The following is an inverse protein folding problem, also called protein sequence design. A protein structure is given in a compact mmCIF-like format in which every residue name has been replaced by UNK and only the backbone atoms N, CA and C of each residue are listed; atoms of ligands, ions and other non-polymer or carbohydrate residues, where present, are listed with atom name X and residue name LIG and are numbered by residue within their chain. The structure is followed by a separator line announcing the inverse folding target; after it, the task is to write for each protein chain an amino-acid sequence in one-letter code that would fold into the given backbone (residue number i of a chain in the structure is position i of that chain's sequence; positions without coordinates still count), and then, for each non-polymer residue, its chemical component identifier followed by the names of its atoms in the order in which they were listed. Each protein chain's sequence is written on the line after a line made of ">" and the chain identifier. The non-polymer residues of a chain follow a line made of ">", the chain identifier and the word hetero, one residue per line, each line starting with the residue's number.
data_IF_059938252288
#
_entry.id   IF_059938252288
#
_cell.length_a   1.000
_cell.length_b   1.000
_cell.length_c   1.000
_cell.angle_alpha   90.00
_cell.angle_beta   90.00
_cell.angle_gamma   90.00
#
_symmetry.space_group_name_H-M   'P 1'
#
loop_
_entity.id
_entity.type
_entity.pdbx_description
1 polymer ?
#
# COMPACT_ATOMS: atom_id res chain seq x y z
N UNK A 1 -2.10 -30.59 8.73
CA UNK A 1 -2.84 -29.20 8.26
C UNK A 1 -1.67 -29.15 7.36
N UNK A 2 -2.40 -28.37 6.72
CA UNK A 2 -2.00 -28.01 4.94
C UNK A 2 -1.08 -27.16 5.22
N UNK A 3 0.24 -26.93 4.46
CA UNK A 3 1.45 -26.05 4.65
C UNK A 3 1.24 -24.36 4.54
N UNK A 4 0.18 -24.04 3.60
CA UNK A 4 -0.53 -22.77 2.89
C UNK A 4 -0.70 -22.36 4.40
N UNK A 5 -2.04 -22.98 5.27
CA UNK A 5 -2.41 -22.50 5.98
C UNK A 5 -2.16 -22.06 7.64
N UNK A 6 -0.49 -22.36 7.57
CA UNK A 6 0.38 -22.58 8.48
C UNK A 6 1.05 -21.41 8.40
N UNK A 7 1.16 -20.59 7.40
CA UNK A 7 2.01 -19.05 6.85
C UNK A 7 0.85 -18.27 6.25
N UNK A 8 -0.27 -18.24 6.54
CA UNK A 8 -1.13 -16.94 6.01
C UNK A 8 -0.68 -16.18 6.95
N UNK A 9 -0.88 -14.85 6.35
CA UNK A 9 -0.98 -13.30 6.67
C UNK A 9 -1.51 -13.17 8.15
N UNK A 10 -2.63 -13.40 8.39
CA UNK A 10 -3.53 -13.74 9.84
C UNK A 10 -2.83 -15.12 11.10
N UNK A 11 -2.44 -16.20 10.00
CA UNK A 11 -1.77 -16.77 11.29
C UNK A 11 -0.19 -16.38 11.97
N UNK A 12 0.42 -15.54 10.97
CA UNK A 12 1.28 -14.90 11.54
C UNK A 12 1.52 -14.13 12.42
N UNK A 13 0.19 -12.99 12.42
CA UNK A 13 -0.20 -12.18 13.42
C UNK A 13 -0.25 -12.31 14.96
N UNK A 14 -1.42 -13.59 14.36
CA UNK A 14 -2.16 -14.46 15.48
C UNK A 14 -0.95 -15.22 16.38
N UNK A 15 0.16 -15.56 15.95
CA UNK A 15 1.75 -16.12 16.06
C UNK A 15 2.42 -15.59 16.80
N UNK A 16 2.34 -14.56 16.48
CA UNK A 16 3.75 -13.54 17.15
C UNK A 16 3.02 -12.86 18.47
N UNK A 17 3.92 -13.03 19.17
CA UNK A 17 3.81 -13.39 20.44
C UNK A 17 5.34 -12.22 21.34
N UNK A 18 4.79 -11.87 22.15
CA UNK A 18 5.73 -10.83 22.87
C UNK A 18 5.77 -10.97 24.10
N UNK A 19 6.90 -11.61 25.28
CA UNK A 19 7.27 -11.55 26.46
C UNK A 19 8.13 -10.40 26.97
N UNK A 20 8.21 -10.24 28.66
CA UNK A 20 9.15 -9.67 28.98
C UNK A 20 8.32 -8.23 29.37
N UNK A 21 9.16 -6.76 29.43
CA UNK A 21 8.67 -5.61 29.97
C UNK A 21 8.05 -5.04 29.57
N UNK A 22 8.36 -5.12 27.90
CA UNK A 22 7.31 -4.46 26.85
C UNK A 22 6.21 -5.25 26.57
N UNK A 23 6.04 -6.46 27.38
CA UNK A 23 4.80 -7.87 26.98
C UNK A 23 3.68 -7.56 27.58
N UNK A 24 3.19 -6.36 27.57
CA UNK A 24 1.85 -6.18 27.56
C UNK A 24 0.65 -6.59 27.11
N UNK A 25 -0.48 -7.23 27.03
CA UNK A 25 -1.50 -7.90 26.33
C UNK A 25 -1.46 -7.19 25.38
N UNK A 26 -1.77 -5.69 25.84
CA UNK A 26 -0.98 -4.16 24.92
C UNK A 26 0.30 -3.47 24.56
N UNK A 27 0.59 -3.36 24.15
CA UNK A 27 1.76 -2.90 24.18
C UNK A 27 1.67 -1.40 24.98
N UNK A 28 2.66 -0.99 25.88
CA UNK A 28 2.86 0.41 26.10
C UNK A 28 2.94 1.07 25.45
N UNK A 29 2.55 2.65 25.34
CA UNK A 29 2.96 3.73 24.39
C UNK A 29 3.63 4.29 25.64
N UNK A 30 5.17 4.36 24.66
CA UNK A 30 6.43 4.64 24.96
C UNK A 30 6.39 6.57 24.22
N UNK A 31 6.43 7.45 24.82
CA UNK A 31 6.08 9.03 24.34
C UNK A 31 7.34 9.51 24.59
N UNK A 32 8.67 9.04 25.30
CA UNK A 32 10.03 9.52 25.67
C UNK A 32 10.53 9.81 24.16
N UNK A 33 11.82 11.01 23.97
CA UNK A 33 12.07 11.28 22.89
C UNK A 33 13.49 10.65 23.09
N UNK A 34 13.78 10.38 24.61
CA UNK A 34 14.95 9.76 24.65
C UNK A 34 14.95 9.12 25.93
N UNK A 35 15.71 8.21 26.62
CA UNK A 35 15.61 7.18 27.31
C UNK A 35 17.18 7.34 28.33
N UNK A 36 17.05 7.28 29.73
CA UNK A 36 17.95 7.55 30.45
C UNK A 36 18.79 6.14 30.55
N UNK A 37 19.92 6.32 30.58
CA UNK A 37 21.37 4.93 31.34
C UNK A 37 21.38 5.26 32.39
N UNK A 38 21.75 4.54 33.51
CA UNK A 38 22.13 4.27 34.94
C UNK A 38 24.06 3.92 34.49
N UNK A 39 24.26 3.62 33.42
CA UNK A 39 25.98 3.61 33.03
C UNK A 39 25.76 4.04 31.87
N UNK A 40 26.84 5.14 31.74
CA UNK A 40 27.76 5.98 30.75
C UNK A 40 28.03 5.13 29.52
N UNK A 41 28.91 3.82 30.31
CA UNK A 41 29.15 2.73 29.06
C UNK A 41 27.83 1.69 28.50
N UNK A 42 26.97 2.12 28.97
CA UNK A 42 25.50 1.08 28.62
C UNK A 42 25.01 2.11 27.37
N UNK A 43 25.06 3.66 27.45
CA UNK A 43 24.71 4.69 26.22
C UNK A 43 25.47 4.51 24.81
N UNK A 44 26.86 4.67 25.34
CA UNK A 44 27.90 4.15 24.37
C UNK A 44 27.49 3.15 23.88
N UNK A 45 27.28 1.90 23.87
CA UNK A 45 27.54 0.41 23.89
C UNK A 45 26.15 0.30 22.64
N UNK A 46 25.01 1.13 23.07
CA UNK A 46 23.66 1.36 22.73
C UNK A 46 24.27 1.84 21.21
N UNK A 47 24.93 3.00 21.03
CA UNK A 47 25.07 3.92 20.21
C UNK A 47 25.92 3.36 18.66
N UNK A 48 26.87 2.09 19.50
CA UNK A 48 27.60 1.41 19.13
C UNK A 48 26.89 -0.26 17.97
N UNK A 49 25.28 0.06 18.54
CA UNK A 49 24.64 -1.24 18.59
C UNK A 49 24.86 -2.25 19.00
N UNK A 50 25.80 -2.32 19.61
CA UNK A 50 25.77 -3.38 20.81
C UNK A 50 25.74 -3.70 21.84
N UNK A 51 24.50 -3.09 22.56
CA UNK A 51 23.55 -3.69 23.48
C UNK A 51 21.89 -3.54 22.76
N UNK A 52 22.01 -5.04 22.69
CA UNK A 52 20.36 -5.20 22.44
C UNK A 52 19.42 -4.29 23.12
N UNK A 53 18.06 -4.48 22.90
CA UNK A 53 16.85 -4.39 23.70
C UNK A 53 17.02 -3.09 24.22
N UNK A 54 18.16 -2.11 24.06
CA UNK A 54 18.03 -0.79 24.45
C UNK A 54 17.79 0.38 23.79
N UNK A 55 16.84 1.63 23.78
CA UNK A 55 16.46 2.66 22.89
C UNK A 55 17.07 3.28 23.41
N UNK A 56 17.47 4.84 22.88
CA UNK A 56 18.51 5.70 23.03
C UNK A 56 17.28 7.03 22.95
N UNK A 57 17.17 7.14 21.45
CA UNK A 57 16.52 8.22 21.04
C UNK A 57 15.19 7.89 20.01
N UNK A 58 14.04 7.94 20.06
CA UNK A 58 12.92 7.66 19.34
C UNK A 58 12.80 7.94 17.82
N UNK A 59 13.89 9.06 17.35
CA UNK A 59 14.31 9.21 15.59
C UNK A 59 14.53 7.80 15.50
N UNK A 60 15.69 7.30 16.60
CA UNK A 60 16.13 6.44 16.08
C UNK A 60 15.54 4.68 15.87
N UNK A 61 14.98 4.43 16.93
CA UNK A 61 13.69 3.35 17.30
C UNK A 61 13.28 3.98 18.78
N UNK A 62 12.13 3.49 18.86
CA UNK A 62 11.13 3.60 20.13
C UNK A 62 10.45 2.06 20.15
N UNK A 63 10.20 1.69 21.33
CA UNK A 63 9.40 0.26 21.09
C UNK A 63 7.94 0.23 21.06
N UNK A 64 7.27 0.86 21.39
CA UNK A 64 5.98 0.77 20.53
C UNK A 64 6.08 1.13 18.96
N UNK A 65 6.85 2.04 18.55
CA UNK A 65 6.99 1.55 16.95
C UNK A 65 7.62 0.52 16.49
N UNK A 66 8.74 -0.21 17.69
CA UNK A 66 8.60 -1.43 16.92
C UNK A 66 7.75 -2.80 17.03
N UNK A 67 7.16 -2.54 17.98
CA UNK A 67 5.76 -3.32 17.69
C UNK A 67 4.94 -3.48 17.10
N UNK A 68 4.51 -2.05 16.68
CA UNK A 68 3.80 -2.05 15.37
C UNK A 68 4.49 -2.48 14.23
N UNK A 69 5.71 -2.63 13.71
CA UNK A 69 6.91 -2.88 12.80
C UNK A 69 6.94 -4.73 12.85
N UNK A 70 7.12 -5.12 13.96
CA UNK A 70 7.20 -6.43 13.96
C UNK A 70 5.78 -6.86 13.35
N UNK A 71 4.63 -6.75 13.37
CA UNK A 71 2.98 -6.98 13.47
C UNK A 71 3.19 -6.90 11.39
N UNK A 72 3.98 -5.78 11.13
CA UNK A 72 4.16 -5.82 9.69
C UNK A 72 5.06 -6.51 9.25
N UNK A 73 5.99 -6.76 9.51
CA UNK A 73 7.01 -7.73 9.26
C UNK A 73 6.40 -9.14 9.08
N UNK A 74 5.88 -9.13 10.67
CA UNK A 74 5.15 -10.73 10.60
C UNK A 74 3.81 -10.93 8.89
N UNK A 75 3.13 -9.53 9.00
CA UNK A 75 2.08 -9.74 8.24
C UNK A 75 2.76 -10.35 6.65
N UNK A 76 3.91 -9.17 6.67
CA UNK A 76 4.58 -9.25 5.11
C UNK A 76 5.36 -10.25 4.58
N UNK A 77 5.71 -11.42 5.89
CA UNK A 77 6.80 -12.39 5.41
C UNK A 77 8.02 -11.87 5.15
N UNK A 78 8.42 -11.05 5.90
CA UNK A 78 9.90 -10.05 6.12
C UNK A 78 10.61 -10.26 7.19
N UNK A 79 11.70 -10.28 7.15
CA UNK A 79 12.74 -10.21 8.44
C UNK A 79 12.57 -9.11 9.29
N UNK A 80 12.10 -8.22 8.84
CA UNK A 80 12.03 -6.40 9.69
C UNK A 80 11.47 -5.49 8.92
N UNK A 81 10.91 -4.24 9.40
CA UNK A 81 10.08 -3.19 8.77
C UNK A 81 10.33 -2.08 9.89
N UNK A 82 9.81 -0.60 9.29
CA UNK A 82 9.86 0.33 9.85
C UNK A 82 8.96 1.15 9.57
N UNK A 83 7.99 1.56 10.62
CA UNK A 83 7.18 2.58 10.43
C UNK A 83 7.48 3.74 10.47
N UNK A 84 7.26 4.69 9.53
CA UNK A 84 7.49 5.99 9.17
C UNK A 84 6.38 7.05 9.06
N UNK A 85 6.19 8.39 9.15
CA UNK A 85 5.18 9.20 8.84
C UNK A 85 4.26 9.51 8.32
N UNK A 86 4.68 8.76 7.03
CA UNK A 86 3.21 8.45 5.98
C UNK A 86 3.70 7.69 4.92
N UNK A 87 3.07 6.76 4.27
CA UNK A 87 3.43 6.21 2.69
C UNK A 87 4.05 6.50 1.88
N UNK A 88 4.42 8.33 1.44
CA UNK A 88 5.15 9.24 0.72
C UNK A 88 6.33 8.70 0.95
N UNK A 89 6.55 8.66 2.72
CA UNK A 89 8.23 8.87 3.22
C UNK A 89 8.50 7.67 3.11
N UNK A 90 7.86 6.43 3.21
CA UNK A 90 8.08 5.14 2.81
C UNK A 90 8.90 5.07 1.86
N UNK A 91 7.73 5.32 0.38
CA UNK A 91 8.80 5.47 -0.49
C UNK A 91 9.76 6.30 -0.75
N UNK A 92 9.75 7.42 -0.37
CA UNK A 92 11.16 8.58 -1.27
C UNK A 92 12.34 7.71 0.09
N UNK A 93 11.78 7.32 1.10
CA UNK A 93 13.41 7.05 1.89
C UNK A 93 14.04 5.54 1.62
N UNK A 94 12.93 4.49 0.83
CA UNK A 94 13.12 3.33 0.30
C UNK A 94 13.95 3.36 -0.54
N UNK A 95 14.06 4.54 -1.79
CA UNK A 95 14.35 4.92 -3.35
C UNK A 95 15.26 5.18 -2.95
N UNK A 96 15.71 6.10 -2.13
CA UNK A 96 16.82 7.47 -1.70
C UNK A 96 17.84 6.49 -1.29
N UNK A 97 17.28 5.19 -0.27
CA UNK A 97 18.53 4.40 0.23
C UNK A 97 18.81 3.46 -0.93
N UNK A 98 18.52 2.95 -1.81
CA UNK A 98 18.67 2.03 -2.74
C UNK A 98 19.71 2.55 -3.66
N UNK A 99 19.28 4.06 -3.98
CA UNK A 99 19.95 4.96 -5.24
C UNK A 99 21.18 6.03 -4.50
N UNK A 100 21.68 6.04 -3.73
CA UNK A 100 22.44 7.11 -2.80
C UNK A 100 22.91 7.78 -3.99
N UNK A 101 23.37 7.37 -4.96
CA UNK A 101 24.34 8.17 -5.52
C UNK A 101 23.37 8.17 -7.19
N UNK A 102 22.02 8.16 -7.13
CA UNK A 102 20.99 7.96 -8.34
C UNK A 102 20.86 7.29 -8.76
N UNK A 103 20.38 6.76 -10.49
CA UNK A 103 20.39 6.07 -11.25
C UNK A 103 18.79 6.25 -11.69
N UNK A 104 18.59 4.74 -12.12
CA UNK A 104 17.21 4.98 -12.84
C UNK A 104 15.99 3.97 -12.39
N UNK A 105 14.99 4.48 -12.04
CA UNK A 105 13.82 3.36 -11.67
C UNK A 105 12.86 3.69 -13.16
N UNK A 106 12.66 1.90 -13.49
CA UNK A 106 11.51 1.71 -14.25
C UNK A 106 10.19 1.56 -13.68
N UNK A 107 9.54 2.30 -13.54
CA UNK A 107 8.35 1.97 -13.07
C UNK A 107 6.88 2.05 -13.92
N UNK A 108 5.81 1.45 -13.31
CA UNK A 108 4.37 1.52 -13.69
C UNK A 108 4.05 2.87 -14.26
N UNK A 109 3.51 2.63 -15.14
CA UNK A 109 3.02 3.96 -15.67
C UNK A 109 1.59 4.54 -15.07
N UNK A 110 0.90 3.57 -14.58
CA UNK A 110 -0.16 3.61 -13.54
C UNK A 110 0.35 3.23 -11.99
N UNK A 111 0.37 4.89 -11.43
CA UNK A 111 0.75 4.65 -10.03
C UNK A 111 0.17 6.10 -9.20
N UNK A 112 0.21 6.35 -7.70
CA UNK A 112 -0.83 7.19 -7.00
C UNK A 112 0.18 8.46 -7.91
N UNK A 113 -1.00 9.42 -7.63
CA UNK A 113 0.02 10.63 -8.50
C UNK A 113 0.37 10.98 -7.28
N UNK A 114 0.63 11.06 -5.99
CA UNK A 114 2.14 11.86 -5.45
C UNK A 114 3.16 10.78 -5.96
N UNK A 115 3.27 9.47 -6.10
CA UNK A 115 4.18 8.81 -6.36
C UNK A 115 5.11 8.75 -7.60
N UNK A 116 3.79 9.67 -8.86
CA UNK A 116 4.24 10.05 -10.12
C UNK A 116 4.85 11.49 -10.10
N UNK A 117 4.31 11.82 -8.81
CA UNK A 117 5.16 13.52 -8.77
C UNK A 117 6.21 13.37 -8.41
N UNK A 118 6.69 12.45 -7.52
CA UNK A 118 7.76 12.55 -7.21
C UNK A 118 9.04 12.08 -7.69
N UNK A 119 8.64 11.18 -8.26
CA UNK A 119 9.25 10.32 -9.27
C UNK A 119 9.89 11.27 -11.02
N UNK A 120 8.95 12.58 -11.12
CA UNK A 120 8.82 13.22 -12.04
C UNK A 120 9.32 14.32 -11.77
N UNK A 121 9.05 14.97 -10.62
CA UNK A 121 9.58 16.64 -10.62
C UNK A 121 10.39 16.20 -9.40
N UNK A 122 10.42 15.61 -8.74
CA UNK A 122 11.74 15.87 -7.38
C UNK A 122 12.77 15.02 -7.62
N UNK A 123 12.91 13.49 -7.86
CA UNK A 123 13.63 12.20 -7.89
C UNK A 123 14.80 13.24 -9.19
N UNK A 124 14.36 13.77 -10.14
CA UNK A 124 15.49 14.14 -11.24
C UNK A 124 16.39 15.13 -10.80
N UNK A 125 16.00 16.02 -9.76
CA UNK A 125 17.11 16.76 -8.85
C UNK A 125 18.10 16.43 -8.27
N UNK A 126 17.89 14.89 -8.01
CA UNK A 126 18.60 14.28 -7.13
C UNK A 126 19.56 13.34 -7.72
N UNK A 127 19.70 13.16 -9.49
CA UNK A 127 19.90 12.55 -10.46
C UNK A 127 19.49 11.26 -10.16
N UNK A 128 17.94 10.95 -9.83
CA UNK A 128 17.02 9.71 -9.82
C UNK A 128 16.26 10.32 -11.29
N UNK A 129 16.44 9.33 -12.43
CA UNK A 129 15.55 9.30 -13.38
C UNK A 129 14.73 8.13 -13.47
N UNK A 130 13.08 8.41 -13.97
CA UNK A 130 12.43 7.53 -13.79
C UNK A 130 11.82 7.15 -15.45
N UNK A 131 11.90 6.29 -16.15
CA UNK A 131 10.92 5.27 -16.74
C UNK A 131 9.90 4.64 -16.62
N UNK A 132 8.39 5.32 -17.19
CA UNK A 132 7.19 4.70 -16.69
C UNK A 132 7.10 4.11 -17.94
N UNK A 133 6.09 2.66 -17.76
CA UNK A 133 5.98 1.83 -19.22
C UNK A 133 4.98 0.91 -18.49
N UNK A 134 4.04 0.83 -19.19
CA UNK A 134 3.49 -0.55 -18.83
C UNK A 134 3.82 -1.50 -17.87
N UNK A 135 3.72 -2.04 -16.80
CA UNK A 135 4.71 -2.89 -16.03
C UNK A 135 4.78 -4.94 -16.73
N UNK A 136 3.36 -4.70 -17.01
CA UNK A 136 3.73 -6.51 -17.53
C UNK A 136 3.73 -6.59 -18.80
N UNK A 137 4.43 -5.52 -19.81
CA UNK A 137 4.90 -5.73 -20.99
C UNK A 137 6.54 -5.99 -20.33
N UNK A 138 6.85 -7.26 -20.10
CA UNK A 138 8.16 -7.41 -19.68
C UNK A 138 8.99 -7.35 -20.85
N UNK A 139 8.96 -7.02 -22.35
CA UNK A 139 9.93 -6.99 -23.63
C UNK A 139 10.09 -4.93 -23.29
N UNK A 140 8.94 -4.67 -23.18
CA UNK A 140 9.34 -2.92 -22.93
C UNK A 140 10.15 -2.47 -21.43
N UNK A 141 9.98 -3.27 -20.62
CA UNK A 141 10.50 -2.85 -19.22
C UNK A 141 12.04 -3.66 -19.67
N UNK A 142 11.93 -4.81 -20.01
CA UNK A 142 13.85 -4.90 -20.22
C UNK A 142 14.15 -4.32 -21.35
N UNK A 143 14.03 -4.05 -22.26
CA UNK A 143 14.46 -2.85 -23.33
C UNK A 143 15.23 -1.61 -22.77
N UNK A 144 14.70 -1.13 -21.57
CA UNK A 144 14.49 -0.13 -20.58
C UNK A 144 15.78 -0.18 -19.78
N UNK A 145 16.18 -1.46 -19.42
CA UNK A 145 17.08 -1.94 -18.77
C UNK A 145 18.70 -1.38 -19.11
N UNK A 146 19.45 -1.03 -18.52
CA UNK A 146 21.12 -0.28 -18.54
C UNK A 146 21.58 -0.02 -17.37
N UNK A 147 23.08 0.35 -17.84
CA UNK A 147 23.45 0.29 -15.87
C UNK A 147 23.69 1.07 -15.51
N UNK A 148 22.34 2.22 -15.56
CA UNK A 148 22.32 2.79 -14.29
C UNK A 148 20.64 2.31 -13.37
N UNK A 149 19.93 1.37 -14.09
CA UNK A 149 19.05 0.88 -13.66
C UNK A 149 18.83 0.17 -12.09
N UNK A 150 18.42 0.69 -11.35
CA UNK A 150 18.26 0.07 -9.75
C UNK A 150 17.31 -0.57 -9.53
N UNK A 151 16.31 0.07 -10.05
CA UNK A 151 14.41 -0.19 -9.26
C UNK A 151 13.78 -0.39 -10.45
N UNK A 152 13.34 -1.69 -9.97
CA UNK A 152 11.97 -1.72 -10.76
C UNK A 152 11.05 -1.40 -9.55
N UNK A 153 9.74 -0.86 -9.95
CA UNK A 153 8.93 -0.33 -9.22
C UNK A 153 7.23 -0.75 -9.65
N UNK A 154 6.55 -1.06 -8.93
CA UNK A 154 5.07 -1.12 -9.12
C UNK A 154 4.30 -1.38 -7.70
N UNK A 155 3.12 -0.81 -8.11
CA UNK A 155 1.64 -1.19 -7.16
C UNK A 155 1.42 -2.39 -7.64
N UNK A 156 0.85 -3.68 -6.14
CA UNK A 156 0.69 -4.65 -6.65
C UNK A 156 -0.96 -4.63 -7.47
N UNK A 157 -1.45 -3.66 -7.07
CA UNK A 157 -2.87 -3.44 -7.50
C UNK A 157 -2.66 -1.64 -7.57
N UNK A 158 -2.57 -1.25 -9.25
CA UNK A 158 -2.49 0.01 -9.74
C UNK A 158 -3.64 0.58 -9.35
N UNK A 159 -3.43 2.20 -8.84
CA UNK A 159 -4.29 3.40 -8.62
C UNK A 159 -4.50 4.52 -9.88
N UNK A 160 -5.59 4.49 -10.52
CA UNK A 160 -6.90 4.13 -10.34
C UNK A 160 -7.35 2.53 -11.04
N UNK A 161 -6.42 2.20 -12.25
CA UNK A 161 -6.89 1.03 -13.15
C UNK A 161 -7.24 0.41 -12.58
N UNK A 162 -6.90 -0.11 -11.58
CA UNK A 162 -6.76 -1.66 -10.95
C UNK A 162 -6.33 -2.95 -11.54
N UNK A 163 -4.95 -1.90 -12.72
CA UNK A 163 -3.94 -2.86 -13.40
C UNK A 163 -3.35 -4.09 -12.09
N UNK A 164 -3.51 -5.05 -12.46
CA UNK A 164 -2.40 -5.82 -11.52
C UNK A 164 -1.21 -6.06 -12.30
N UNK A 165 0.02 -6.05 -11.24
CA UNK A 165 1.15 -6.09 -11.31
C UNK A 165 1.62 -7.44 -11.67
N UNK A 166 2.38 -8.58 -12.50
CA UNK A 166 2.74 -10.13 -12.19
C UNK A 166 4.66 -10.13 -11.58
N UNK A 167 3.86 -9.92 -10.35
CA UNK A 167 4.98 -9.58 -8.97
C UNK A 167 6.42 -11.17 -9.48
N UNK A 168 5.91 -12.01 -9.67
CA UNK A 168 6.50 -13.15 -9.90
C UNK A 168 7.47 -12.80 -11.01
N UNK A 169 6.95 -12.40 -11.90
CA UNK A 169 7.96 -12.20 -13.26
C UNK A 169 8.41 -10.85 -13.51
N UNK A 170 7.93 -9.93 -12.70
CA UNK A 170 9.27 -8.84 -11.86
C UNK A 170 10.08 -9.14 -11.66
N UNK A 171 10.05 -9.72 -10.35
CA UNK A 171 11.32 -10.44 -9.78
C UNK A 171 12.14 -11.29 -10.46
N UNK A 172 11.59 -12.48 -11.36
CA UNK A 172 12.61 -12.71 -12.18
C UNK A 172 13.41 -11.99 -13.00
N UNK A 173 12.90 -10.82 -13.52
CA UNK A 173 13.35 -10.22 -14.71
C UNK A 173 14.52 -9.34 -13.15
N UNK A 174 13.96 -8.86 -12.26
CA UNK A 174 15.11 -8.02 -11.30
C UNK A 174 15.97 -8.97 -11.20
N UNK A 175 15.73 -10.30 -10.71
CA UNK A 175 17.03 -11.18 -10.63
C UNK A 175 18.09 -11.00 -11.51
N UNK A 176 17.19 -11.36 -12.88
CA UNK A 176 18.06 -11.54 -13.90
C UNK A 176 18.98 -10.34 -14.27
N UNK A 177 18.92 -9.31 -13.73
CA UNK A 177 19.64 -7.89 -14.27
C UNK A 177 20.07 -7.36 -12.84
N UNK A 178 20.16 -8.13 -11.83
CA UNK A 178 20.57 -7.63 -10.22
C UNK A 178 19.87 -6.58 -10.03
N UNK A 179 18.75 -6.02 -10.30
CA UNK A 179 17.66 -5.33 -9.98
C UNK A 179 17.24 -5.56 -8.35
N UNK A 180 16.54 -4.44 -7.92
CA UNK A 180 15.89 -4.06 -6.35
C UNK A 180 14.04 -4.03 -7.71
N UNK A 181 13.21 -4.94 -6.64
CA UNK A 181 12.02 -4.69 -7.33
C UNK A 181 11.43 -4.45 -5.77
N UNK A 182 10.81 -3.07 -5.75
CA UNK A 182 10.31 -2.21 -4.86
C UNK A 182 8.25 -2.46 -4.97
N UNK A 183 7.61 -2.76 -3.85
CA UNK A 183 6.50 -3.06 -4.26
C UNK A 183 5.51 -2.40 -3.28
N UNK A 184 4.70 -1.76 -3.84
CA UNK A 184 3.86 -0.90 -2.98
C UNK A 184 2.19 -1.51 -2.88
N UNK A 185 2.00 -1.87 -1.80
CA UNK A 185 1.23 -3.04 -1.13
C UNK A 185 -0.37 -2.51 -0.90
N UNK A 186 -0.54 -1.26 -1.14
CA UNK A 186 -1.22 -0.86 -0.29
C UNK A 186 -3.16 -0.96 0.03
N UNK A 187 -3.41 -1.41 -1.37
CA UNK A 187 -4.37 -1.87 -2.22
C UNK A 187 -4.59 -3.34 -2.04
N UNK A 188 -3.28 -3.98 -1.16
CA UNK A 188 -3.98 -5.46 -1.20
C UNK A 188 -3.07 -6.07 0.00
N UNK A 189 -3.18 -5.33 0.96
CA UNK A 189 -2.46 -5.55 2.32
C UNK A 189 -3.66 -7.26 2.64
N UNK A 190 -2.63 -8.31 3.49
CA UNK A 190 -3.48 -9.77 3.60
C UNK A 190 -3.60 -10.45 2.17
N UNK A 191 -4.07 -9.80 1.32
CA UNK A 191 -4.80 -10.31 0.04
C UNK A 191 -3.40 -10.62 -0.92
N UNK A 192 -2.16 -9.96 -1.35
CA UNK A 192 -0.76 -10.64 -1.66
C UNK A 192 -0.07 -10.49 -0.45
N UNK A 193 0.63 -11.30 -0.75
CA UNK A 193 2.36 -10.80 0.22
C UNK A 193 3.40 -11.08 -0.85
N UNK A 194 3.66 -9.45 -1.51
CA UNK A 194 4.64 -9.45 -2.52
C UNK A 194 5.99 -10.14 -2.03
N UNK A 195 6.36 -10.08 -0.77
CA UNK A 195 7.49 -10.77 -0.50
C UNK A 195 7.45 -12.09 -1.03
N UNK A 196 6.93 -12.95 -0.33
CA UNK A 196 6.83 -14.29 -1.05
C UNK A 196 6.91 -14.69 -2.28
N UNK A 197 6.43 -13.23 -3.28
CA UNK A 197 6.18 -13.41 -4.50
C UNK A 197 7.85 -13.26 -5.06
N UNK A 198 8.47 -12.64 -4.37
CA UNK A 198 9.86 -12.35 -4.34
C UNK A 198 10.48 -10.86 -4.77
N UNK A 199 10.10 -10.05 -3.80
CA UNK A 199 9.77 -8.55 -4.17
C UNK A 199 11.22 -8.34 -2.97
N UNK A 200 11.68 -7.38 -3.10
CA UNK A 200 12.60 -7.13 -2.18
C UNK A 200 12.45 -5.90 -1.31
N UNK A 201 11.58 -5.16 -1.19
CA UNK A 201 11.10 -4.46 -0.36
C UNK A 201 9.58 -3.99 -0.73
N UNK A 202 8.87 -3.72 0.57
CA UNK A 202 7.21 -4.04 0.27
C UNK A 202 6.94 -2.78 1.29
N UNK A 203 6.35 -1.91 0.52
CA UNK A 203 5.76 -0.64 0.97
C UNK A 203 4.06 -0.91 1.48
N UNK A 204 3.80 0.17 2.48
CA UNK A 204 2.68 0.61 2.53
C UNK A 204 2.08 2.34 2.98
N UNK A 205 1.41 2.62 2.57
CA UNK A 205 0.55 3.80 3.33
C UNK A 205 -0.22 3.26 4.19
N UNK A 206 0.22 3.18 5.49
CA UNK A 206 -0.76 2.33 6.62
C UNK A 206 -2.02 3.64 6.99
N UNK A 207 -2.18 4.56 6.43
CA UNK A 207 -3.29 5.56 6.11
C UNK A 207 -4.89 4.85 5.85
N UNK A 208 -4.58 3.77 4.94
CA UNK A 208 -5.47 3.24 4.04
C UNK A 208 -6.37 2.26 4.78
N UNK A 209 -6.19 0.66 4.21
CA UNK A 209 -6.83 -0.16 4.49
C UNK A 209 -6.08 -0.99 5.93
N UNK A 210 -4.98 -0.52 6.69
CA UNK A 210 -4.23 -1.01 7.30
C UNK A 210 -5.08 -0.31 8.90
N UNK A 211 -5.10 1.03 8.78
CA UNK A 211 -5.55 2.14 9.74
C UNK A 211 -7.75 1.50 9.73
N UNK A 212 -8.02 1.65 8.31
CA UNK A 212 -9.36 1.47 8.61
C UNK A 212 -10.09 2.73 8.61
N UNK A 213 -10.12 3.98 9.48
CA UNK A 213 -10.49 4.53 10.19
C UNK A 213 -10.42 6.04 9.76
N UNK A 214 -9.57 6.52 8.39
CA UNK A 214 -9.03 7.51 7.79
C UNK A 214 -8.95 8.75 9.12
N UNK A 215 -8.35 8.10 9.88
CA UNK A 215 -7.95 8.85 10.90
C UNK A 215 -6.33 9.28 11.32
N UNK A 216 -5.63 8.82 10.56
CA UNK A 216 -4.31 9.10 10.99
C UNK A 216 -3.60 8.77 9.62
N UNK A 217 -2.36 9.54 9.38
CA UNK A 217 -1.08 9.68 8.17
C UNK A 217 0.23 8.38 8.79
N UNK A 218 0.14 7.52 7.97
CA UNK A 218 1.56 6.37 8.21
C UNK A 218 1.86 6.46 7.18
N UNK A 219 3.37 5.48 7.47
CA UNK A 219 3.79 4.04 6.47
C UNK A 219 4.65 3.10 7.35
N UNK A 220 4.63 2.14 5.98
CA UNK A 220 5.94 1.55 6.64
C UNK A 220 6.47 1.05 5.58
N UNK A 221 7.91 0.41 5.70
CA UNK A 221 8.86 0.10 4.53
C UNK A 221 8.92 -1.51 5.80
N UNK A 222 8.94 -2.32 4.79
CA UNK A 222 9.75 -4.06 4.75
C UNK A 222 10.32 -4.41 4.30
N UNK A 223 11.58 -5.56 4.56
CA UNK A 223 12.16 -5.78 3.75
C UNK A 223 13.00 -6.56 4.56
N UNK A 224 14.65 -6.71 4.16
CA UNK A 224 15.55 -7.83 5.10
C UNK A 224 15.83 -7.02 5.86
N UNK A 225 16.62 -7.82 6.93
CA UNK A 225 16.86 -6.88 8.51
C UNK A 225 17.85 -5.91 8.08
N UNK A 226 18.82 -6.17 7.14
CA UNK A 226 20.12 -5.08 6.81
C UNK A 226 19.67 -3.81 5.83
N UNK A 227 18.37 -4.24 5.19
CA UNK A 227 17.75 -2.80 4.39
C UNK A 227 17.07 -1.93 5.39
N UNK A 228 16.19 -2.79 6.36
CA UNK A 228 15.68 -2.19 7.44
C UNK A 228 16.93 -1.69 8.29
N UNK A 229 17.88 -1.53 8.65
CA UNK A 229 18.63 -0.71 9.47
C UNK A 229 19.87 -0.15 8.61
N UNK A 230 20.09 -0.28 7.44
CA UNK A 230 20.47 0.80 6.71
C UNK A 230 19.89 2.22 6.51
N UNK A 231 18.21 1.89 6.55
CA UNK A 231 17.49 3.15 6.44
C UNK A 231 17.81 4.31 7.49
N UNK A 232 18.18 3.34 8.73
CA UNK A 232 18.45 3.67 10.21
C UNK A 232 19.85 4.25 10.30
N UNK A 233 20.42 4.22 9.47
CA UNK A 233 21.95 4.65 9.66
C UNK A 233 22.01 6.12 10.35
N UNK A 234 22.99 6.19 11.05
CA UNK A 234 23.26 7.61 11.73
C UNK A 234 24.14 8.12 10.62
N UNK A 235 24.67 8.20 9.62
CA UNK A 235 25.43 8.92 8.90
C UNK A 235 25.14 8.78 7.16
N UNK A 236 24.17 7.74 7.17
CA UNK A 236 24.05 7.53 5.21
C UNK A 236 22.24 7.24 5.37
N UNK A 237 21.43 6.86 6.25
CA UNK A 237 20.07 6.05 6.75
C UNK A 237 19.09 7.51 6.13
N UNK A 238 18.32 7.10 5.45
CA UNK A 238 17.80 8.40 4.66
C UNK A 238 16.34 8.57 5.49
N UNK A 239 15.70 7.60 6.48
CA UNK A 239 14.55 7.95 7.84
C UNK A 239 15.35 8.48 8.60
N UNK A 240 16.45 8.18 9.05
CA UNK A 240 17.26 8.52 9.84
C UNK A 240 17.26 10.36 9.88
N UNK A 241 17.89 10.71 8.89
CA UNK A 241 18.34 11.95 8.45
C UNK A 241 17.33 12.69 7.89
N UNK A 242 15.98 12.19 6.81
CA UNK A 242 15.16 13.32 7.07
C UNK A 242 14.28 13.12 8.21
N UNK A 243 13.91 12.26 9.17
CA UNK A 243 12.90 12.22 10.14
C UNK A 243 11.62 12.11 9.89
N UNK A 244 11.29 11.04 8.92
CA UNK A 244 9.66 11.14 8.71
C UNK A 244 9.51 10.02 9.72
N UNK A 245 9.85 10.34 10.76
CA UNK A 245 9.40 9.16 12.60
C UNK A 245 8.01 8.88 12.77
N UNK A 246 7.53 7.83 12.81
CA UNK A 246 6.40 7.67 13.17
C UNK A 246 5.89 7.60 14.81
N UNK A 247 4.78 8.75 14.83
CA UNK A 247 4.29 8.99 15.77
C UNK A 247 4.22 7.95 17.26
N UNK A 248 4.70 7.39 18.71
CA UNK A 248 4.67 6.55 19.08
C UNK A 248 2.42 6.32 19.40
N UNK A 249 1.94 6.74 19.60
CA UNK A 249 0.50 6.83 19.98
C UNK A 249 -0.30 6.12 18.05
N UNK A 250 0.08 7.15 17.15
CA UNK A 250 -0.34 6.52 15.97
C UNK A 250 0.55 4.99 15.83
N UNK A 251 1.22 4.65 16.31
CA UNK A 251 2.33 3.09 15.86
C UNK A 251 1.22 1.88 17.11
N UNK A 252 0.51 2.31 18.31
CA UNK A 252 -0.08 2.15 18.91
C UNK A 252 -1.36 1.98 18.53
N UNK A 253 -1.99 2.73 17.64
CA UNK A 253 -3.15 2.45 17.38
C UNK A 253 -3.34 1.41 16.04
N UNK A 254 -2.12 1.41 15.37
CA UNK A 254 -2.12 0.40 14.10
C UNK A 254 -2.16 -0.40 14.78
N UNK A 255 -0.95 -0.84 15.90
CA UNK A 255 -0.91 -1.97 16.26
C UNK A 255 -1.98 -2.88 16.50
N UNK A 256 -3.07 -2.42 17.39
CA UNK A 256 -4.19 -2.58 17.75
C UNK A 256 -5.51 -2.54 16.74
N UNK A 257 -5.08 -2.44 15.86
CA UNK A 257 -5.78 -2.55 14.17
C UNK A 257 -5.57 -3.71 13.50
N UNK A 258 -3.96 -4.18 13.35
CA UNK A 258 -4.15 -5.70 12.60
C UNK A 258 -4.35 -6.65 12.88
N UNK A 259 -5.07 -6.77 14.03
CA UNK A 259 -5.35 -8.11 14.39
C UNK A 259 -6.92 -8.61 13.82
N UNK A 260 -7.33 -7.05 13.88
CA UNK A 260 -8.96 -7.45 12.90
C UNK A 260 -8.68 -7.32 11.42
N UNK A 261 -7.62 -6.93 11.12
CA UNK A 261 -7.53 -6.45 9.41
C UNK A 261 -7.56 -7.04 8.65
N UNK A 262 -7.22 -9.12 8.90
CA UNK A 262 -7.87 -9.80 7.84
C UNK A 262 -9.66 -10.20 7.77
N UNK A 263 -10.18 -9.84 8.65
CA UNK A 263 -11.62 -9.81 9.19
C UNK A 263 -11.73 -8.16 8.75
N UNK A 264 -11.60 -7.31 8.28
CA UNK A 264 -11.67 -6.24 7.68
C UNK A 264 -11.50 -6.33 6.42
N UNK A 265 -11.04 -6.79 5.70
CA UNK A 265 -10.36 -6.95 4.44
C UNK A 265 -11.36 -8.03 3.75
N UNK A 266 -11.66 -9.11 4.04
CA UNK A 266 -12.88 -10.33 3.86
C UNK A 266 -13.96 -9.62 3.78
N UNK A 267 -14.65 -8.75 4.74
CA UNK A 267 -15.60 -7.61 4.68
C UNK A 267 -15.85 -6.59 3.61
N UNK A 268 -14.60 -6.17 3.36
CA UNK A 268 -14.61 -5.00 1.63
C UNK A 268 -14.85 -6.33 0.40
N UNK A 269 -13.98 -7.20 0.68
CA UNK A 269 -13.97 -8.06 -0.27
C UNK A 269 -15.33 -8.60 -0.59
N UNK A 270 -15.82 -9.22 0.28
CA UNK A 270 -17.60 -9.35 0.07
C UNK A 270 -18.33 -8.76 -0.57
N UNK A 271 -18.39 -7.29 -0.11
CA UNK A 271 -18.88 -6.28 -0.16
C UNK A 271 -19.13 -5.92 -1.64
N UNK A 272 -17.51 -5.90 -2.19
CA UNK A 272 -16.83 -5.79 -3.67
C UNK A 272 -17.10 -6.79 -4.64
N UNK A 273 -17.06 -7.47 -4.33
CA UNK A 273 -17.66 -8.83 -5.01
C UNK A 273 -19.05 -9.26 -5.34
N UNK A 274 -19.96 -8.88 -4.66
CA UNK A 274 -20.88 -8.79 -4.69
C UNK A 274 -21.91 -7.91 -5.53
N UNK A 275 -21.11 -6.74 -5.00
CA UNK A 275 -21.45 -5.30 -6.02
C UNK A 275 -21.44 -5.10 -7.43
N UNK A 276 -19.69 -5.87 -7.60
CA UNK A 276 -19.34 -5.76 -8.70
C UNK A 276 -20.18 -7.02 -9.74
N UNK A 277 -20.64 -7.74 -9.37
CA UNK A 277 -21.50 -9.25 -9.98
C UNK A 277 -22.78 -8.36 -10.32
N UNK A 278 -22.89 -8.02 -9.51
CA UNK A 278 -24.48 -6.73 -9.65
C UNK A 278 -24.31 -5.85 -10.47
N UNK A 279 -23.28 -5.42 -10.84
CA UNK A 279 -23.33 -4.66 -12.08
C UNK A 279 -22.64 -5.11 -12.66
N UNK A 280 -22.10 -5.71 -13.16
CA UNK A 280 -22.15 -7.00 -14.53
C UNK A 280 -23.44 -7.58 -14.83
N UNK A 281 -24.47 -8.05 -13.99
CA UNK A 281 -25.84 -8.77 -14.19
C UNK A 281 -26.44 -7.44 -15.18
N UNK A 282 -26.14 -6.48 -14.32
CA UNK A 282 -26.68 -5.02 -15.05
C UNK A 282 -26.35 -4.44 -16.21
N UNK A 283 -25.23 -5.47 -16.80
CA UNK A 283 -24.72 -4.69 -18.00
C UNK A 283 -24.05 -3.09 -17.32
N UNK A 284 -23.25 -2.77 -16.25
CA UNK A 284 -22.70 -1.66 -15.97
C UNK A 284 -21.32 -1.84 -15.96
N UNK A 285 -20.39 -1.12 -17.20
CA UNK A 285 -19.12 -1.21 -16.96
C UNK A 285 -18.25 -1.14 -15.83
N UNK A 286 -17.74 -2.86 -15.26
CA UNK A 286 -17.00 -1.94 -14.24
C UNK A 286 -16.08 -3.33 -14.20
N UNK A 287 -14.73 -2.67 -13.73
CA UNK A 287 -13.23 -3.07 -13.53
C UNK A 287 -13.44 -3.45 -12.03
N UNK A 288 -13.18 -4.81 -11.65
CA UNK A 288 -12.69 -5.52 -10.71
C UNK A 288 -12.35 -6.55 -11.02
N UNK A 289 -11.04 -7.21 -10.17
CA UNK A 289 -10.20 -7.78 -10.48
C UNK A 289 -10.99 -9.15 -9.86
N UNK A 290 -11.67 -9.38 -8.96
CA UNK A 290 -12.79 -10.51 -8.61
C UNK A 290 -13.50 -11.17 -9.91
N UNK A 291 -13.64 -10.39 -10.55
CA UNK A 291 -14.51 -10.89 -12.02
C UNK A 291 -13.82 -11.64 -13.03
N UNK A 292 -14.57 -12.84 -13.00
CA UNK A 292 -14.16 -13.52 -14.34
C UNK A 292 -14.04 -12.85 -15.33
N UNK A 293 -14.53 -12.06 -15.89
CA UNK A 293 -14.70 -11.04 -17.21
C UNK A 293 -13.27 -10.16 -16.84
N UNK A 294 -12.72 -9.51 -15.65
CA UNK A 294 -11.60 -8.96 -15.46
C UNK A 294 -10.50 -9.94 -16.53
N UNK A 295 -9.16 -8.89 -17.48
CA UNK A 295 -8.84 -10.01 -18.37
C UNK A 295 -7.51 -10.28 -17.38
N UNK A 296 -6.73 -9.93 -16.22
CA UNK A 296 -6.24 -10.08 -15.53
C UNK A 296 -6.34 -11.31 -14.41
N UNK A 297 -7.91 -11.43 -14.56
CA UNK A 297 -8.16 -12.61 -13.27
C UNK A 297 -7.49 -13.77 -12.83
N UNK A 298 -7.14 -14.21 -13.75
CA UNK A 298 -6.32 -15.77 -13.57
C UNK A 298 -4.99 -15.39 -13.17
N UNK A 299 -4.24 -14.19 -13.43
CA UNK A 299 -2.98 -13.86 -13.51
C UNK A 299 -3.50 -13.36 -11.71
N UNK A 300 -4.28 -12.72 -11.45
CA UNK A 300 -4.29 -12.01 -9.91
C UNK A 300 -4.54 -13.89 -8.73
N UNK A 301 -5.40 -14.81 -9.02
CA UNK A 301 -5.40 -15.91 -8.68
C UNK A 301 -4.22 -16.37 -8.25
N UNK A 302 -3.53 -16.80 -9.25
CA UNK A 302 -1.95 -17.17 -9.32
C UNK A 302 -1.09 -16.34 -8.17
N UNK A 303 -1.56 -15.51 -7.61
CA UNK A 303 -0.64 -15.01 -6.66
C UNK A 303 -1.50 -14.18 -5.40
N UNK A 304 -2.36 -14.52 -4.98
CA UNK A 304 -2.80 -14.22 -4.17
C UNK A 304 -3.77 -15.11 -3.22
N UNK A 305 -3.90 -14.46 -1.84
CA UNK A 305 -4.23 -15.43 -0.59
C UNK A 305 -5.94 -15.65 -0.83
N UNK A 306 -6.16 -16.55 -1.08
CA UNK A 306 -7.40 -16.76 -1.89
C UNK A 306 -8.72 -16.97 -0.58
N UNK A 307 -8.28 -16.66 1.12
CA UNK A 307 -9.23 -16.64 2.26
C UNK A 307 -9.61 -15.11 2.07
N UNK A 308 -8.97 -14.20 1.64
CA UNK A 308 -9.59 -12.83 1.89
C UNK A 308 -9.86 -11.96 0.62
N UNK A 309 -10.75 -13.00 -0.48
CA UNK A 309 -11.17 -12.55 -1.11
C UNK A 309 -10.34 -11.53 -2.54
N UNK A 310 -11.14 -10.55 -3.21
CA UNK A 310 -9.98 -9.55 -4.13
C UNK A 310 -9.80 -8.62 -4.23
N UNK A 311 -10.40 -7.55 -2.33
CA UNK A 311 -10.29 -6.52 -2.12
C UNK A 311 -11.26 -5.64 -2.30
N UNK A 312 -11.34 -4.46 -1.55
CA UNK A 312 -12.34 -3.40 -1.76
C UNK A 312 -12.67 -2.56 -2.73
N UNK A 313 -11.52 -2.42 -3.89
CA UNK A 313 -11.62 -1.18 -5.03
C UNK A 313 -12.38 -1.87 -6.10
N UNK A 314 -12.99 -1.09 -6.53
CA UNK A 314 -13.94 -1.04 -7.78
C UNK A 314 -13.97 0.27 -8.56
N UNK A 315 -13.64 0.32 -9.84
CA UNK A 315 -13.80 1.16 -10.72
C UNK A 315 -14.75 1.02 -11.93
N UNK A 316 -15.41 2.23 -12.00
CA UNK A 316 -16.82 2.37 -13.58
C UNK A 316 -16.61 3.36 -14.27
N UNK A 317 -16.44 2.58 -15.28
CA UNK A 317 -16.28 3.59 -16.56
C UNK A 317 -17.74 4.07 -16.98
N UNK A 318 -17.61 5.85 -17.00
CA UNK A 318 -18.58 6.45 -17.44
C UNK A 318 -18.07 7.54 -18.47
N UNK A 319 -19.28 7.96 -19.43
CA UNK A 319 -18.61 8.85 -20.39
C UNK A 319 -17.79 10.21 -20.35
N UNK A 320 -17.95 11.05 -19.23
CA UNK A 320 -17.74 12.03 -18.59
C UNK A 320 -17.57 12.15 -16.98
N UNK A 321 -16.91 12.79 -16.80
CA UNK A 321 -16.04 13.41 -15.49
C UNK A 321 -17.41 14.28 -14.36
N UNK A 322 -18.06 15.24 -15.40
CA UNK A 322 -19.19 15.76 -14.91
C UNK A 322 -20.50 14.57 -14.62
N UNK A 323 -20.79 13.88 -15.56
CA UNK A 323 -21.81 13.00 -15.30
C UNK A 323 -21.36 11.85 -13.87
N UNK A 324 -20.05 11.75 -13.76
CA UNK A 324 -19.62 11.13 -12.52
C UNK A 324 -19.62 11.61 -11.40
N UNK A 325 -19.40 12.77 -11.17
CA UNK A 325 -19.67 14.16 -10.66
C UNK A 325 -20.89 14.16 -9.91
N UNK A 326 -21.74 14.08 -11.07
CA UNK A 326 -23.26 14.54 -10.81
C UNK A 326 -23.70 12.80 -9.98
N UNK A 327 -23.52 11.85 -10.62
CA UNK A 327 -23.88 10.29 -10.07
C UNK A 327 -23.26 10.38 -8.41
N UNK A 328 -21.90 10.49 -8.55
CA UNK A 328 -21.86 10.63 -6.83
C UNK A 328 -22.02 11.66 -5.83
N UNK A 329 -22.10 12.83 -6.79
CA UNK A 329 -23.48 13.71 -5.48
C UNK A 329 -24.47 13.03 -5.07
N UNK A 330 -25.38 12.61 -5.85
CA UNK A 330 -27.15 11.82 -5.58
C UNK A 330 -26.88 10.54 -4.63
N UNK A 331 -25.62 10.11 -5.23
CA UNK A 331 -24.96 8.54 -4.07
C UNK A 331 -24.86 9.04 -2.78
N UNK A 332 -24.45 10.10 -3.00
CA UNK A 332 -23.91 10.55 -1.43
C UNK A 332 -25.38 11.08 -0.76
N UNK A 333 -26.06 11.70 -1.39
CA UNK A 333 -27.17 11.92 -0.80
C UNK A 333 -28.39 10.97 -0.41
N UNK A 334 -28.12 9.69 -1.11
CA UNK A 334 -29.09 8.66 -1.11
C UNK A 334 -28.58 7.57 -0.70
N UNK A 335 -27.44 8.23 0.75
CA UNK A 335 -26.30 7.66 1.89
C UNK A 335 -25.66 5.57 0.94
N UNK A 336 -25.17 6.35 -0.27
CA UNK A 336 -24.43 5.15 -0.72
C UNK A 336 -23.41 5.13 -0.27
N UNK A 337 -22.70 5.90 -0.16
CA UNK A 337 -21.18 6.90 0.36
C UNK A 337 -21.20 7.72 0.46
N UNK A 338 -19.20 8.44 0.33
CA UNK A 338 -18.87 9.86 0.73
C UNK A 338 -18.31 10.09 -0.24
N UNK A 339 -18.71 10.98 -0.83
CA UNK A 339 -17.52 11.63 -2.04
C UNK A 339 -16.02 12.08 -1.27
N UNK A 340 -15.21 11.81 -1.23
CA UNK A 340 -13.76 12.14 -0.42
C UNK A 340 -12.47 11.12 -1.22
N UNK A 341 -11.42 12.31 -1.02
CA UNK A 341 -10.34 11.12 -1.44
C UNK A 341 -9.69 10.69 -0.31
N UNK A 342 -8.97 9.30 -0.77
CA UNK A 342 -8.55 8.29 0.27
C UNK A 342 -9.90 7.28 0.10
N UNK A 343 -9.32 6.22 0.49
CA UNK A 343 -10.16 5.21 0.22
C UNK A 343 -9.53 3.68 1.41
N UNK A 344 -10.02 2.16 1.43
CA UNK A 344 -10.01 1.44 2.81
C UNK A 344 -10.88 1.87 4.19
N UNK A 345 -11.17 3.10 4.03
CA UNK A 345 -12.43 3.63 5.45
C UNK A 345 -13.38 2.29 5.27
N UNK A 346 -14.07 2.29 6.87
CA UNK A 346 -15.16 1.31 7.37
C UNK A 346 -16.17 1.89 6.23
N UNK A 347 -16.80 3.24 6.00
CA UNK A 347 -17.80 3.60 5.04
C UNK A 347 -17.16 3.47 3.39
N UNK A 348 -18.31 3.41 2.39
CA UNK A 348 -17.67 3.66 1.38
C UNK A 348 -17.44 4.93 0.86
N UNK A 349 -16.44 5.09 -0.14
CA UNK A 349 -16.13 6.20 -0.13
C UNK A 349 -15.56 6.65 -1.99
N UNK A 350 -15.90 7.34 -2.52
CA UNK A 350 -16.49 7.63 -4.16
C UNK A 350 -15.36 8.83 -4.49
N UNK A 351 -14.54 8.80 -6.09
CA UNK A 351 -14.09 9.67 -5.91
C UNK A 351 -14.15 9.74 -8.09
N UNK A 352 -13.39 10.87 -8.61
CA UNK A 352 -13.46 10.77 -9.66
C UNK A 352 -11.87 11.01 -10.34
N UNK A 353 -10.91 10.11 -10.37
CA UNK A 353 -9.40 10.40 -10.29
C UNK A 353 -8.97 11.10 -10.97
N UNK A 354 -9.43 11.15 -12.28
CA UNK A 354 -9.16 11.77 -13.56
C UNK A 354 -8.76 14.24 -13.23
N UNK A 355 -9.84 14.37 -12.35
CA UNK A 355 -9.48 15.57 -11.90
C UNK A 355 -9.41 15.63 -10.10
N UNK A 356 -8.85 14.44 -9.58
CA UNK A 356 -8.73 14.78 -7.87
C UNK A 356 -7.64 14.35 -7.93
N UNK A 357 -7.38 12.85 -7.86
CA UNK A 357 -6.29 11.98 -6.91
C UNK A 357 -5.11 11.78 -8.03
N UNK A 358 -5.85 11.82 -9.78
CA UNK A 358 -4.67 11.77 -10.75
C UNK A 358 -4.70 13.09 -11.41
N UNK A 359 -4.73 14.49 -10.28
CA UNK A 359 -4.69 15.79 -10.90
C UNK A 359 -2.92 16.10 -11.07
N UNK A 360 -2.23 15.75 -10.18
CA UNK A 360 -0.88 15.69 -10.62
C UNK A 360 -0.08 15.09 -11.72
N UNK A 361 -1.02 14.24 -12.58
CA UNK A 361 -0.97 13.57 -13.88
C UNK A 361 -1.18 14.53 -14.78
N UNK A 362 -0.32 15.05 -15.92
CA UNK A 362 -0.73 15.70 -16.97
C UNK A 362 -1.73 15.43 -17.67
N UNK A 363 -2.73 16.12 -18.45
CA UNK A 363 -3.72 15.59 -19.08
C UNK A 363 -3.16 14.55 -20.05
N UNK A 364 -2.17 14.84 -20.59
CA UNK A 364 -1.44 14.44 -22.01
C UNK A 364 -0.92 12.84 -21.15
N UNK A 365 -0.10 13.36 -20.00
CA UNK A 365 0.14 11.58 -20.18
C UNK A 365 -1.43 10.55 -18.95
N UNK A 366 -2.34 11.29 -18.41
CA UNK A 366 -3.72 10.66 -18.41
C UNK A 366 -3.94 9.84 -19.70
N UNK A 367 -4.13 10.66 -20.86
CA UNK A 367 -4.26 9.87 -22.11
C UNK A 367 -3.55 8.94 -22.59
N UNK A 368 -1.90 9.10 -22.62
CA UNK A 368 -1.11 7.78 -22.90
C UNK A 368 -1.32 6.76 -21.61
N UNK A 369 -1.75 6.70 -20.32
CA UNK A 369 -2.35 5.89 -19.34
C UNK A 369 -3.54 5.26 -19.54
N UNK A 370 -4.42 5.95 -20.82
CA UNK A 370 -5.76 5.41 -21.53
C UNK A 370 -6.50 5.47 -20.25
N UNK A 371 -6.08 6.26 -19.08
CA UNK A 371 -7.42 7.04 -18.10
C UNK A 371 -8.46 7.30 -18.81
N UNK A 372 -9.51 6.84 -18.39
CA UNK A 372 -11.19 7.28 -18.45
C UNK A 372 -11.78 8.45 -17.83
N UNK A 373 -11.95 9.55 -18.39
CA UNK A 373 -12.14 10.84 -17.85
C UNK A 373 -13.03 10.87 -16.39
N UNK A 374 -14.47 9.82 -16.85
CA UNK A 374 -15.33 9.78 -16.10
C UNK A 374 -15.48 8.39 -15.51
N UNK A 375 -14.00 7.85 -14.96
CA UNK A 375 -13.89 6.59 -13.87
C UNK A 375 -14.36 7.36 -12.45
N UNK A 376 -15.14 6.31 -12.34
CA UNK A 376 -15.52 6.62 -10.85
C UNK A 376 -15.05 5.56 -10.06
N UNK A 377 -13.87 5.92 -9.11
CA UNK A 377 -13.55 4.77 -8.07
C UNK A 377 -14.13 4.65 -7.10
N UNK A 378 -15.04 3.97 -6.58
CA UNK A 378 -15.34 3.07 -5.54
C UNK A 378 -14.34 2.50 -4.41
N UNK A 379 -14.29 2.67 -3.31
CA UNK A 379 -13.99 2.19 -2.29
C UNK A 379 -15.04 1.40 -1.16
N UNK A 380 -15.12 0.13 -1.52
CA UNK A 380 -16.49 -0.45 -0.74
C UNK A 380 -16.35 -0.34 0.77
N UNK A 381 -16.75 0.20 1.26
CA UNK A 381 -16.57 0.15 3.20
C UNK A 381 -17.46 -1.43 3.99
N UNK A 382 -17.98 -1.20 4.84
CA UNK A 382 -19.08 -2.18 5.53
C UNK A 382 -20.20 -1.22 5.12
N UNK A 383 -21.20 -2.40 4.52
CA UNK A 383 -22.55 -1.98 3.65
C UNK A 383 -23.53 -2.01 4.26
N UNK A 384 -23.25 -3.12 5.76
CA UNK A 384 -25.06 -3.37 6.13
C UNK A 384 -25.59 -4.59 5.43
N UNK A 385 -26.70 -4.46 4.46
CA UNK A 385 -27.12 -5.59 3.43
C UNK A 385 -26.32 -4.86 1.92
N UNK A 386 -25.83 -6.09 1.59
CA UNK A 386 -25.15 -6.01 0.13
C UNK A 386 -26.12 -5.54 -0.98
N UNK A 387 -27.62 -6.21 -0.80
CA UNK A 387 -28.41 -6.03 -1.95
C UNK A 387 -29.28 -4.47 -1.46
N UNK A 388 -29.20 -4.02 -0.48
CA UNK A 388 -29.87 -2.75 0.13
C UNK A 388 -29.12 -1.54 -0.57
N UNK A 389 -27.15 -1.68 -0.61
CA UNK A 389 -26.42 -1.02 -1.35
C UNK A 389 -26.50 -0.91 -2.77
N UNK A 390 -26.44 -1.98 -3.32
CA UNK A 390 -26.88 -2.58 -4.84
C UNK A 390 -27.52 -1.64 -5.50
N UNK A 391 -29.14 -2.10 -4.92
CA UNK A 391 -29.97 -1.04 -5.18
C UNK A 391 -30.44 0.50 -5.29
N UNK A 392 -29.68 0.30 -4.15
CA UNK A 392 -29.75 2.11 -4.27
C UNK A 392 -28.40 2.52 -5.22
N UNK A 393 -27.71 1.74 -6.21
CA UNK A 393 -26.53 2.21 -6.47
C UNK A 393 -27.00 2.34 -7.80
N UNK A 394 -28.51 1.84 -8.58
CA UNK A 394 -28.53 1.19 -9.68
C UNK A 394 -30.26 2.01 -9.74
N UNK A 395 -30.65 2.11 -8.81
CA UNK A 395 -31.75 3.44 -8.81
C UNK A 395 -31.36 4.59 -8.86
N UNK A 396 -29.81 5.45 -8.55
CA UNK A 396 -29.47 6.53 -8.86
C UNK A 396 -28.38 6.57 -10.18
N UNK A 397 -27.95 5.18 -10.66
CA UNK A 397 -27.33 4.83 -11.72
C UNK A 397 -28.47 5.36 -12.72
N UNK A 398 -29.62 4.84 -12.70
CA UNK A 398 -30.49 4.80 -13.94
C UNK A 398 -31.03 5.88 -14.34
N UNK A 399 -30.97 6.92 -12.97
CA UNK A 399 -31.89 8.94 -13.07
C UNK A 399 -30.92 9.71 -13.71
N UNK A 400 -29.36 8.92 -13.62
CA UNK A 400 -28.39 10.02 -14.26
C UNK A 400 -27.71 9.77 -15.71
N UNK A 401 -27.73 7.86 -15.61
CA UNK A 401 -26.74 7.44 -16.78
C UNK A 401 -28.07 6.68 -17.66
N UNK A 402 -29.29 6.16 -17.05
CA UNK A 402 -30.17 5.26 -18.22
C UNK A 402 -30.94 6.53 -18.57
#
# INVERSE_FOLDING_TARGET
>A
MNSKSINSPEQRLRDLQHFGEEGGVIPVIDLAATTTFLNPKDMEQTFLGEKEGCYLYSRHSNPTVNMFSLKMAALENTESALGVSSGMAAIACSLEQLMPNGGEIISSMTVYGGTYALFKNVFPKQGIKTHFVDINDFSAVESLINSNTKVLYAETISNPLLKLANIKKLSALAAKHNLKLVIDNTFSPCLVTPFDLGADVVIHSCTKFISGSSDMIAGVICGTKDFIASLRDVNTGAVMLKGPIMDARIAHELYLRLDHLPVRIRAHSAAAQYFAEGLEKNNIPVIYPGLKSHPQHNDYVSQLNPTYGFGGMIAITIESAEKSMLLAQKLQTEKFGLYAVSLGFSRTLMTVPAITTSSEISREDQLKMNLPQGLLRLSLGYVGDHQVLLERFLNVYKQVIG
#
